data_IF_782137555104
#
_entry.id   IF_782137555104
#
_cell.length_a   1.000
_cell.length_b   1.000
_cell.length_c   1.000
_cell.angle_alpha   90.00
_cell.angle_beta   90.00
_cell.angle_gamma   90.00
#
_symmetry.space_group_name_H-M   'P 1'
#
loop_
_entity.id
_entity.type
_entity.pdbx_description
1 polymer ?
#
# COMPACT_ATOMS: atom_id res chain seq x y z
N UNK A 1 23.37 -6.30 -34.57
CA UNK A 1 21.88 -6.58 -34.30
C UNK A 1 22.01 -7.52 -34.95
N UNK A 2 21.97 -9.11 -33.89
CA UNK A 2 21.86 -10.35 -34.59
C UNK A 2 19.75 -10.73 -34.67
N UNK A 3 19.80 -10.19 -36.07
CA UNK A 3 18.19 -10.68 -36.35
C UNK A 3 17.88 -12.16 -35.79
N UNK A 4 17.76 -12.57 -34.84
CA UNK A 4 17.61 -13.84 -34.64
C UNK A 4 16.25 -14.72 -35.67
N UNK A 5 16.79 -15.49 -36.56
CA UNK A 5 15.77 -16.33 -37.47
C UNK A 5 14.16 -15.84 -37.37
N UNK A 6 13.37 -15.05 -37.96
CA UNK A 6 12.33 -14.71 -38.27
C UNK A 6 11.46 -15.28 -37.27
N UNK A 7 11.23 -15.05 -36.04
CA UNK A 7 10.09 -15.80 -35.01
C UNK A 7 8.75 -16.21 -36.12
N UNK A 8 8.78 -16.61 -36.97
CA UNK A 8 7.19 -16.65 -37.23
C UNK A 8 5.91 -16.85 -36.49
N UNK A 9 5.90 -17.64 -35.55
CA UNK A 9 4.95 -17.84 -34.15
C UNK A 9 4.46 -16.48 -34.19
N UNK A 10 2.80 -16.79 -34.24
CA UNK A 10 1.61 -15.78 -33.80
C UNK A 10 1.59 -16.11 -32.67
N UNK A 11 1.71 -14.70 -31.53
CA UNK A 11 1.65 -14.63 -30.29
C UNK A 11 0.20 -13.90 -30.15
N UNK A 12 -0.52 -14.01 -29.37
CA UNK A 12 -2.32 -13.94 -28.76
C UNK A 12 -1.99 -12.27 -28.20
N UNK A 13 -2.70 -11.59 -28.57
CA UNK A 13 -3.19 -10.21 -28.09
C UNK A 13 -3.68 -10.67 -26.47
N UNK A 14 -3.21 -9.90 -25.74
CA UNK A 14 -4.06 -9.93 -24.18
C UNK A 14 -5.41 -9.51 -24.37
N UNK A 15 -5.93 -8.25 -25.24
CA UNK A 15 -7.10 -7.86 -24.92
C UNK A 15 -7.96 -8.49 -26.06
N UNK A 16 -7.59 -8.26 -27.55
CA UNK A 16 -8.53 -8.97 -28.31
C UNK A 16 -8.56 -10.52 -28.79
N UNK A 17 -7.73 -11.15 -28.23
CA UNK A 17 -6.92 -12.80 -28.39
C UNK A 17 -6.51 -12.75 -30.21
N UNK A 18 -6.71 -11.38 -30.53
CA UNK A 18 -6.22 -11.72 -32.16
C UNK A 18 -4.50 -12.29 -32.36
N UNK A 19 -4.30 -13.01 -33.25
CA UNK A 19 -2.99 -13.55 -33.14
C UNK A 19 -2.24 -12.43 -34.53
N UNK A 20 -0.93 -12.27 -33.71
CA UNK A 20 0.25 -10.80 -33.97
C UNK A 20 1.17 -11.47 -34.19
N UNK A 21 2.71 -11.16 -35.03
CA UNK A 21 3.59 -11.15 -34.63
C UNK A 21 4.11 -10.53 -33.31
N UNK A 22 5.05 -10.82 -32.69
CA UNK A 22 5.53 -10.82 -31.29
C UNK A 22 6.52 -9.46 -31.77
N UNK A 23 6.66 -8.79 -32.61
CA UNK A 23 7.52 -7.59 -32.65
C UNK A 23 6.03 -6.69 -32.91
N UNK A 24 4.77 -6.58 -33.00
CA UNK A 24 3.73 -6.32 -33.00
C UNK A 24 3.10 -6.08 -31.88
N UNK A 25 3.13 -6.87 -31.09
CA UNK A 25 3.21 -6.90 -29.34
C UNK A 25 3.49 -5.79 -28.94
N UNK A 26 2.67 -5.25 -27.50
CA UNK A 26 3.40 -4.35 -26.82
C UNK A 26 4.59 -5.06 -25.87
N UNK A 27 5.36 -4.66 -25.13
CA UNK A 27 6.65 -5.56 -24.62
C UNK A 27 6.34 -5.33 -23.15
N UNK A 28 5.30 -4.35 -22.56
CA UNK A 28 4.56 -4.24 -21.58
C UNK A 28 3.40 -4.96 -21.43
N UNK A 29 2.41 -5.07 -21.97
CA UNK A 29 1.38 -5.35 -21.89
C UNK A 29 0.71 -6.48 -22.53
N UNK A 30 1.37 -7.18 -23.58
CA UNK A 30 1.01 -7.69 -24.72
C UNK A 30 -0.47 -7.23 -25.78
N UNK A 31 -0.33 -6.13 -26.00
CA UNK A 31 -1.35 -5.76 -27.12
C UNK A 31 -0.88 -5.65 -27.86
N UNK A 32 -1.97 -5.97 -29.10
CA UNK A 32 -1.37 -5.63 -30.37
C UNK A 32 -1.43 -4.08 -30.91
N UNK A 33 -1.34 -3.75 -31.73
CA UNK A 33 -1.15 -2.00 -32.24
C UNK A 33 -2.85 -1.49 -32.56
N UNK A 34 -3.61 -2.75 -32.08
CA UNK A 34 -5.38 -2.14 -32.41
C UNK A 34 -5.32 -1.56 -31.02
N UNK A 35 -5.35 -2.43 -29.75
CA UNK A 35 -5.57 -2.72 -28.94
C UNK A 35 -4.95 -2.01 -27.62
N UNK A 36 -3.73 -1.27 -28.30
CA UNK A 36 -2.63 -0.64 -27.73
C UNK A 36 -3.01 1.24 -27.42
N UNK A 37 -3.16 1.40 -26.16
CA UNK A 37 -3.69 2.53 -25.63
C UNK A 37 -2.13 3.61 -25.49
N UNK A 38 -2.48 4.94 -25.83
CA UNK A 38 -1.20 5.68 -25.83
C UNK A 38 -0.54 5.70 -24.54
N UNK A 39 0.82 5.75 -24.30
CA UNK A 39 1.37 5.81 -22.56
C UNK A 39 1.28 7.18 -22.08
N UNK A 40 0.36 6.87 -21.08
CA UNK A 40 0.52 8.39 -20.17
C UNK A 40 1.51 7.95 -18.77
N UNK A 41 1.53 9.70 -18.57
CA UNK A 41 2.03 9.89 -17.20
C UNK A 41 1.43 9.34 -15.96
N UNK A 42 2.27 8.65 -14.84
CA UNK A 42 1.50 8.38 -13.44
C UNK A 42 0.98 9.54 -12.47
N UNK A 43 0.07 9.80 -12.27
CA UNK A 43 -0.81 10.98 -11.66
C UNK A 43 0.32 10.87 -10.06
N UNK A 44 0.71 9.39 -9.37
CA UNK A 44 1.75 9.51 -8.50
C UNK A 44 3.39 9.32 -8.46
N UNK A 45 3.68 8.99 -9.75
CA UNK A 45 5.32 8.99 -9.71
C UNK A 45 5.95 9.39 -11.16
N UNK A 46 4.97 10.05 -11.75
CA UNK A 46 5.16 11.11 -13.42
C UNK A 46 6.35 9.89 -14.16
N UNK A 47 6.19 8.80 -13.70
CA UNK A 47 6.61 7.61 -14.83
C UNK A 47 5.82 7.39 -15.95
N UNK A 48 6.00 7.34 -16.85
CA UNK A 48 4.77 6.81 -18.11
C UNK A 48 5.23 5.40 -18.18
N UNK A 49 3.67 5.12 -18.15
CA UNK A 49 3.47 3.32 -18.51
C UNK A 49 2.15 3.46 -19.63
N UNK A 50 2.15 2.42 -19.89
CA UNK A 50 0.72 2.07 -20.72
C UNK A 50 -0.54 1.36 -19.90
N UNK A 51 -1.31 2.05 -20.31
CA UNK A 51 -2.43 1.52 -19.72
C UNK A 51 -3.29 1.00 -20.27
N UNK A 52 -3.87 0.11 -19.28
CA UNK A 52 -4.92 -1.23 -19.70
C UNK A 52 -6.15 -0.62 -20.18
N UNK A 53 -6.75 0.11 -20.05
CA UNK A 53 -7.89 1.15 -19.51
C UNK A 53 -7.88 2.35 -19.79
N UNK A 54 -8.75 3.02 -20.33
CA UNK A 54 -8.49 4.24 -20.91
C UNK A 54 -8.63 5.46 -19.15
N UNK A 55 -9.29 4.68 -18.82
CA UNK A 55 -9.51 5.13 -17.28
C UNK A 55 -8.19 5.19 -16.27
N UNK A 56 -7.42 4.38 -16.33
CA UNK A 56 -6.61 4.19 -15.68
C UNK A 56 -5.54 5.33 -15.12
N UNK A 57 -5.32 6.12 -13.97
CA UNK A 57 -4.53 7.31 -14.24
C UNK A 57 -3.11 6.67 -13.13
N UNK A 58 -2.57 5.37 -12.90
CA UNK A 58 -1.77 4.96 -12.02
C UNK A 58 -1.04 4.34 -12.95
N UNK A 59 0.62 4.11 -12.78
CA UNK A 59 1.01 2.68 -13.06
C UNK A 59 1.35 1.76 -12.07
N UNK A 60 0.96 0.54 -12.59
CA UNK A 60 0.50 -0.47 -11.83
C UNK A 60 1.38 -0.76 -10.67
N UNK A 61 2.75 -0.22 -10.38
CA UNK A 61 3.08 -0.05 -8.98
C UNK A 61 2.38 0.80 -8.27
N UNK A 62 2.49 2.07 -8.61
CA UNK A 62 1.50 2.91 -7.62
C UNK A 62 -0.09 2.43 -7.13
N UNK A 63 -0.57 1.71 -8.38
CA UNK A 63 -1.83 1.37 -8.48
C UNK A 63 -2.32 0.06 -7.25
N UNK A 64 -1.27 -1.02 -7.04
CA UNK A 64 -0.62 -1.92 -6.17
C UNK A 64 -0.34 -1.25 -4.56
N UNK A 65 0.37 -0.63 -4.29
CA UNK A 65 0.57 0.20 -3.59
C UNK A 65 -0.94 0.86 -2.38
N UNK A 66 -1.25 1.40 -3.37
CA UNK A 66 -2.67 2.28 -3.36
C UNK A 66 -3.47 1.16 -2.69
N UNK A 67 -3.71 0.45 -3.55
CA UNK A 67 -4.84 -0.94 -3.06
C UNK A 67 -4.02 -1.84 -1.49
N UNK A 68 -2.98 -1.87 -1.77
CA UNK A 68 -2.34 -2.77 -0.50
C UNK A 68 -2.60 -1.99 0.87
N UNK A 69 -2.55 -0.30 1.05
CA UNK A 69 -2.13 0.73 2.35
C UNK A 69 -3.85 1.03 2.00
N UNK A 70 -4.31 1.16 1.43
CA UNK A 70 -6.53 1.25 1.48
C UNK A 70 -6.99 0.28 2.15
N UNK A 71 -6.03 -1.24 2.34
CA UNK A 71 -6.94 -2.22 3.07
C UNK A 71 -6.48 -2.13 4.14
N UNK A 72 -5.23 -1.00 4.97
CA UNK A 72 -5.51 -0.68 6.11
C UNK A 72 -6.52 0.24 6.68
N UNK A 73 -8.10 -0.25 6.38
CA UNK A 73 -8.90 0.10 7.33
C UNK A 73 -8.64 0.55 9.11
N UNK A 74 -8.45 1.49 9.37
CA UNK A 74 -8.26 1.39 10.88
C UNK A 74 -9.18 0.95 11.58
N UNK A 75 -8.99 -0.22 12.34
CA UNK A 75 -10.17 -0.69 13.04
C UNK A 75 -10.74 0.39 14.02
N UNK A 76 -12.25 0.55 13.21
CA UNK A 76 -12.69 1.61 14.44
C UNK A 76 -12.79 0.40 15.64
N UNK A 77 -12.40 1.53 16.60
CA UNK A 77 -12.47 0.76 17.98
C UNK A 77 -14.01 1.11 18.39
N UNK A 78 -14.59 0.12 17.66
CA UNK A 78 -16.12 -0.38 18.87
C UNK A 78 -15.67 -0.42 20.02
N UNK A 79 -15.71 0.80 20.63
CA UNK A 79 -15.31 1.06 22.06
C UNK A 79 -17.22 0.83 22.50
N UNK A 80 -17.13 -0.84 23.28
CA UNK A 80 -18.88 -0.73 23.23
C UNK A 80 -18.46 0.70 24.96
N UNK A 81 -19.56 1.33 24.40
CA UNK A 81 -20.58 2.27 25.61
C UNK A 81 -21.20 1.33 26.20
N UNK A 82 -20.34 0.52 27.45
CA UNK A 82 -20.69 0.14 28.90
C UNK A 82 -19.96 -0.62 29.49
N UNK A 83 -19.16 0.24 30.21
CA UNK A 83 -18.54 -0.62 31.41
C UNK A 83 -17.92 1.01 32.14
N UNK A 84 -18.93 1.73 32.65
CA UNK A 84 -18.58 2.53 33.34
C UNK A 84 -19.09 2.20 34.63
N UNK A 85 -17.94 2.16 35.53
CA UNK A 85 -18.18 2.00 37.11
C UNK A 85 -17.12 1.30 38.07
N UNK A 86 -15.24 1.27 37.86
CA UNK A 86 -14.58 1.60 38.58
C UNK A 86 -14.05 2.78 38.78
N UNK A 87 -14.86 3.66 39.84
CA UNK A 87 -14.11 5.15 40.25
C UNK A 87 -12.76 5.05 41.09
N UNK A 88 -11.86 4.34 40.43
CA UNK A 88 -10.18 4.75 40.87
C UNK A 88 -9.53 5.97 40.19
N UNK A 89 -9.25 6.77 40.50
CA UNK A 89 -9.34 8.14 39.82
C UNK A 89 -7.83 7.82 39.42
N UNK A 90 -7.88 8.62 38.32
CA UNK A 90 -6.14 8.37 37.37
C UNK A 90 -5.09 7.99 38.42
N UNK A 91 -4.93 9.10 39.19
CA UNK A 91 -4.01 9.34 40.58
C UNK A 91 -3.61 7.68 41.21
N UNK A 92 -5.29 7.34 41.50
CA UNK A 92 -5.20 5.94 42.45
C UNK A 92 -4.89 4.64 42.29
N UNK A 93 -5.25 4.58 40.71
CA UNK A 93 -4.49 3.51 39.72
C UNK A 93 -3.31 3.83 39.32
N UNK A 94 -2.87 5.13 39.17
CA UNK A 94 -1.10 5.04 39.16
C UNK A 94 -0.72 4.66 40.21
N UNK A 95 -0.81 5.32 41.25
CA UNK A 95 -0.35 4.43 42.89
C UNK A 95 -0.12 3.45 42.95
N UNK A 96 -1.66 2.54 42.76
CA UNK A 96 -1.37 1.13 42.71
C UNK A 96 -0.41 0.35 41.51
N UNK A 97 -0.23 0.83 40.12
CA UNK A 97 1.14 0.41 39.46
C UNK A 97 1.88 1.10 40.04
N UNK A 98 2.58 2.24 40.43
CA UNK A 98 4.26 2.37 41.12
C UNK A 98 4.47 1.15 42.25
N UNK A 99 3.13 1.10 43.34
CA UNK A 99 3.57 -0.17 44.55
C UNK A 99 3.98 -1.18 44.09
N UNK A 100 2.97 -2.22 42.89
CA UNK A 100 2.84 -3.13 42.42
C UNK A 100 4.00 -3.60 41.68
N UNK A 101 4.62 -2.34 40.74
CA UNK A 101 6.16 -2.61 40.12
C UNK A 101 7.68 -2.21 40.31
N UNK A 102 7.29 -1.51 42.01
CA UNK A 102 8.33 -0.84 42.46
C UNK A 102 9.06 -0.04 42.10
N UNK A 103 7.73 0.53 41.36
CA UNK A 103 8.50 2.25 40.60
C UNK A 103 8.76 3.29 41.93
N UNK A 104 9.71 3.67 42.34
CA UNK A 104 9.87 4.90 43.03
C UNK A 104 10.15 5.71 42.23
N UNK A 105 9.10 6.69 42.15
CA UNK A 105 10.05 8.28 41.43
C UNK A 105 11.52 8.74 42.08
N UNK A 106 12.01 8.88 41.56
CA UNK A 106 13.76 9.67 41.79
C UNK A 106 13.88 11.00 41.64
N UNK A 107 12.96 11.69 42.61
CA UNK A 107 12.44 13.10 42.55
C UNK A 107 12.60 13.19 44.56
N UNK A 108 12.15 12.50 45.17
CA UNK A 108 12.45 12.81 46.70
C UNK A 108 13.25 12.58 47.01
N UNK A 109 14.70 12.58 46.48
CA UNK A 109 15.90 12.15 46.98
C UNK A 109 16.59 13.38 47.18
N UNK A 110 16.27 14.52 46.95
CA UNK A 110 17.15 16.11 46.86
C UNK A 110 16.67 16.79 47.87
N UNK A 111 16.12 16.40 48.55
CA UNK A 111 15.40 17.32 49.96
C UNK A 111 15.57 16.68 51.37
N UNK A 112 16.22 15.83 51.85
CA UNK A 112 17.11 15.86 53.27
C UNK A 112 18.79 15.83 52.85
N UNK A 113 19.71 17.12 53.13
CA UNK A 113 20.44 16.96 53.13
C UNK A 113 21.04 18.39 53.92
N UNK A 114 20.30 18.66 55.16
CA UNK A 114 21.15 19.28 56.01
C UNK A 114 21.31 19.05 57.19
#
# INVERSE_FOLDING_TARGET
>A
MVMNSSDQRLYMCSSCFERCHWYDLSKKEHHCPRCRLPPKFCANCDQQFEPREKTVLYCKRCDFYMQKNAAVRPQGLDRPEEEARTSSSFAERWQEIKTVTGIVDDMDDMYMSE
#
